data_IF_046369064730
#
_entry.id   IF_046369064730
#
_cell.length_a   1.000
_cell.length_b   1.000
_cell.length_c   1.000
_cell.angle_alpha   90.00
_cell.angle_beta   90.00
_cell.angle_gamma   90.00
#
_symmetry.space_group_name_H-M   'P 1'
#
loop_
_entity.id
_entity.type
_entity.pdbx_description
1 polymer ?
#
# COMPACT_ATOMS: atom_id res chain seq x y z
N UNK A 1 23.01 10.92 -15.68
CA UNK A 1 22.69 9.73 -14.44
C UNK A 1 20.96 10.63 -14.33
N UNK A 2 19.86 9.49 -15.04
CA UNK A 2 19.24 10.20 -15.16
C UNK A 2 18.16 9.69 -14.05
N UNK A 3 17.70 10.61 -12.71
CA UNK A 3 17.17 10.27 -11.83
C UNK A 3 15.87 9.47 -11.85
N UNK A 4 15.43 8.14 -12.30
CA UNK A 4 14.11 7.80 -13.16
C UNK A 4 13.11 8.35 -12.15
N UNK A 5 12.33 9.17 -12.67
CA UNK A 5 10.75 9.49 -11.13
C UNK A 5 9.88 8.27 -11.05
N UNK A 6 10.47 8.08 -10.03
CA UNK A 6 9.49 7.25 -8.98
C UNK A 6 7.96 7.27 -9.33
N UNK A 7 7.59 6.22 -10.21
CA UNK A 7 6.12 6.33 -10.50
C UNK A 7 5.73 5.44 -9.32
N UNK A 8 4.33 6.53 -8.43
CA UNK A 8 3.58 6.57 -7.76
C UNK A 8 3.33 5.36 -7.81
N UNK A 9 3.18 3.78 -6.85
CA UNK A 9 2.75 2.71 -7.09
C UNK A 9 1.04 2.57 -7.30
N UNK A 10 0.55 1.55 -8.27
CA UNK A 10 -1.12 2.08 -8.45
C UNK A 10 -1.48 0.67 -8.15
N UNK A 11 -2.17 0.35 -7.82
CA UNK A 11 -3.15 -0.42 -7.45
C UNK A 11 -3.81 -1.15 -8.79
N UNK A 12 -3.44 -1.69 -9.47
CA UNK A 12 -3.88 -2.02 -11.28
C UNK A 12 -4.25 -4.26 -10.95
N UNK A 13 -3.72 -4.41 -10.11
CA UNK A 13 -3.34 -5.96 -10.40
C UNK A 13 -3.15 -6.57 -8.70
N UNK A 14 -3.49 -7.66 -8.31
CA UNK A 14 -3.58 -8.06 -7.11
C UNK A 14 -1.93 -8.41 -6.48
N UNK A 15 -0.33 -8.42 -7.48
CA UNK A 15 0.33 -8.58 -7.31
C UNK A 15 0.77 -6.99 -6.75
N UNK A 16 0.26 -5.91 -7.08
CA UNK A 16 0.70 -4.47 -6.94
C UNK A 16 0.44 -4.15 -5.41
N UNK A 17 -0.60 -4.91 -4.83
CA UNK A 17 -1.40 -4.80 -3.78
C UNK A 17 -0.20 -4.67 -2.34
N UNK A 18 1.42 -5.41 -2.18
CA UNK A 18 2.11 -5.15 -1.46
C UNK A 18 2.61 -3.79 -1.54
N UNK A 19 3.42 -3.45 -2.69
CA UNK A 19 4.56 -2.34 -2.86
C UNK A 19 2.80 -1.51 -2.52
N UNK A 20 1.47 -1.00 -3.08
CA UNK A 20 0.86 -0.14 -2.66
C UNK A 20 0.33 -0.08 -1.38
N UNK A 21 0.11 -0.97 -0.74
CA UNK A 21 -0.49 -0.96 0.92
C UNK A 21 0.92 -0.45 1.53
N UNK A 22 1.84 -0.77 1.15
CA UNK A 22 3.33 -0.20 1.67
C UNK A 22 3.19 1.77 1.66
N UNK A 23 2.98 2.18 0.69
CA UNK A 23 2.71 3.47 0.35
C UNK A 23 1.95 3.76 0.94
N UNK A 24 0.75 3.32 1.17
CA UNK A 24 -0.68 4.58 1.63
C UNK A 24 -0.17 4.02 3.45
N UNK A 25 0.41 3.12 3.99
CA UNK A 25 0.60 2.84 5.27
C UNK A 25 1.68 4.15 5.48
N UNK A 26 2.88 4.04 4.70
CA UNK A 26 3.90 4.55 4.65
C UNK A 26 3.23 6.58 5.03
N UNK A 27 2.22 7.04 4.24
CA UNK A 27 1.42 8.40 3.73
C UNK A 27 0.95 8.48 5.10
N UNK A 28 0.17 7.76 5.10
CA UNK A 28 -0.69 7.45 7.08
C UNK A 28 0.17 7.72 8.16
N UNK A 29 1.54 6.71 7.76
CA UNK A 29 2.66 6.99 9.25
C UNK A 29 2.77 9.06 9.41
N UNK A 30 3.58 9.13 8.04
CA UNK A 30 3.81 10.45 8.10
C UNK A 30 2.86 11.66 8.29
N UNK A 31 1.42 11.31 7.98
CA UNK A 31 0.12 12.20 8.54
C UNK A 31 0.39 11.28 9.95
N UNK A 32 0.38 10.89 10.82
CA UNK A 32 0.69 10.54 12.03
C UNK A 32 -0.81 10.18 12.53
N UNK A 33 -1.64 9.14 11.24
CA UNK A 33 -3.14 8.77 11.41
C UNK A 33 -3.28 7.53 11.18
N UNK A 34 -1.96 6.52 11.12
CA UNK A 34 -2.15 4.98 11.02
C UNK A 34 -3.14 4.59 11.59
N UNK A 35 -3.11 5.18 13.05
CA UNK A 35 -3.92 4.60 13.74
C UNK A 35 -5.57 4.02 13.99
N UNK A 36 -6.10 5.62 12.85
CA UNK A 36 -7.28 5.36 12.11
C UNK A 36 -7.47 4.76 10.94
N UNK A 37 -6.20 4.72 10.09
CA UNK A 37 -6.74 3.82 8.96
C UNK A 37 -6.60 2.08 8.87
N UNK A 38 -5.81 1.92 10.77
CA UNK A 38 -5.83 0.48 10.07
C UNK A 38 -6.83 -0.55 10.26
N UNK A 39 -7.24 -1.71 9.56
CA UNK A 39 -8.30 -2.01 9.57
C UNK A 39 -8.71 -3.23 10.00
N UNK A 40 -7.41 -3.48 10.92
CA UNK A 40 -7.42 -4.48 12.23
C UNK A 40 -7.64 -3.69 13.83
N UNK A 41 -7.91 -2.13 13.76
CA UNK A 41 -7.95 -1.51 14.88
C UNK A 41 -9.57 -0.69 14.85
N UNK A 42 -10.28 -0.19 15.65
CA UNK A 42 -11.74 0.36 15.91
C UNK A 42 -11.14 2.06 16.35
N UNK A 43 -9.83 2.64 16.30
CA UNK A 43 -9.88 3.86 17.02
C UNK A 43 -10.68 4.90 15.55
N UNK A 44 -11.43 6.17 15.92
CA UNK A 44 -12.58 6.61 15.74
C UNK A 44 -11.85 7.93 15.98
N UNK A 45 -11.86 8.56 14.92
CA UNK A 45 -11.37 10.70 15.52
C UNK A 45 -12.81 10.87 15.76
N UNK A 46 -12.48 11.61 17.17
CA UNK A 46 -13.98 12.11 17.96
C UNK A 46 -14.03 13.37 17.67
N UNK A 47 -14.70 13.92 17.69
CA UNK A 47 -14.73 15.44 17.12
C UNK A 47 -14.82 15.92 18.60
N UNK A 48 -13.83 17.17 19.35
CA UNK A 48 -13.98 17.55 20.56
C UNK A 48 -15.28 18.48 20.88
N UNK A 49 -15.82 18.25 22.21
CA UNK A 49 -17.21 18.65 22.68
C UNK A 49 -17.62 20.25 22.05
N UNK A 50 -18.80 20.59 22.28
CA UNK A 50 -19.28 21.93 22.42
C UNK A 50 -18.02 23.01 22.96
N UNK A 51 -17.76 24.15 22.31
CA UNK A 51 -17.08 24.87 23.20
C UNK A 51 -17.55 25.84 24.07
N UNK A 52 -19.00 26.08 24.36
CA UNK A 52 -20.11 27.13 24.59
C UNK A 52 -20.14 26.81 26.23
N UNK A 53 -19.79 25.12 25.99
CA UNK A 53 -19.74 25.22 27.89
C UNK A 53 -18.71 25.28 28.74
N UNK A 54 -17.26 26.25 28.35
CA UNK A 54 -16.10 25.65 28.50
C UNK A 54 -15.75 26.67 29.55
N UNK A 55 -14.84 26.41 30.76
CA UNK A 55 -14.05 27.47 31.65
C UNK A 55 -13.21 27.84 30.71
N UNK A 56 -12.72 28.74 31.66
CA UNK A 56 -11.49 29.60 30.94
C UNK A 56 -10.15 28.87 30.92
N UNK A 57 -10.10 27.92 31.76
CA UNK A 57 -8.95 26.78 31.66
C UNK A 57 -9.00 25.72 31.02
N UNK A 58 -10.53 25.72 30.74
CA UNK A 58 -10.86 24.62 29.48
C UNK A 58 -10.82 24.56 28.38
N UNK A 59 -10.96 25.78 27.62
CA UNK A 59 -10.83 26.84 26.45
C UNK A 59 -9.32 26.61 25.90
N UNK A 60 -8.15 26.69 26.85
CA UNK A 60 -6.71 26.19 26.27
C UNK A 60 -6.53 24.63 25.62
N UNK A 61 -6.92 23.95 26.69
CA UNK A 61 -7.07 22.49 26.43
C UNK A 61 -8.25 22.30 25.49
N UNK A 62 -9.33 22.98 25.43
CA UNK A 62 -10.24 22.71 24.14
C UNK A 62 -9.28 22.99 22.86
N UNK A 63 -8.86 24.40 22.84
CA UNK A 63 -8.23 24.50 21.59
C UNK A 63 -6.83 23.74 21.02
N UNK A 64 -6.13 23.22 22.34
CA UNK A 64 -5.06 21.92 21.67
C UNK A 64 -5.55 20.57 20.77
N UNK A 65 -6.84 20.10 21.29
CA UNK A 65 -7.51 19.14 20.75
C UNK A 65 -8.42 19.29 19.81
N UNK A 66 -9.03 20.68 19.72
CA UNK A 66 -9.55 20.77 18.31
C UNK A 66 -8.35 21.03 17.45
N UNK A 67 -7.14 21.86 17.44
CA UNK A 67 -6.18 22.00 16.70
C UNK A 67 -5.49 20.52 16.22
N UNK A 68 -5.32 19.46 16.92
CA UNK A 68 -4.91 18.09 16.91
C UNK A 68 -5.51 17.68 15.96
N UNK A 69 -7.42 17.67 16.23
CA UNK A 69 -8.58 16.75 15.58
C UNK A 69 -8.53 16.89 14.44
N UNK A 70 -8.08 18.98 14.03
CA UNK A 70 -8.28 19.35 12.57
C UNK A 70 -7.21 18.62 12.32
N UNK A 71 -5.84 18.58 12.30
CA UNK A 71 -5.22 18.04 11.90
C UNK A 71 -4.63 16.14 11.23
N UNK A 72 -5.72 16.01 12.14
CA UNK A 72 -5.39 14.41 12.01
C UNK A 72 -6.93 14.17 11.13
N UNK A 73 -7.57 15.50 11.21
CA UNK A 73 -8.88 15.25 9.90
C UNK A 73 -8.46 15.65 8.51
N UNK A 74 -7.76 16.49 8.30
CA UNK A 74 -6.57 16.78 7.17
C UNK A 74 -5.96 16.01 6.84
N UNK A 75 -5.05 15.09 7.49
CA UNK A 75 -3.88 13.94 7.44
C UNK A 75 -4.89 12.86 6.96
N UNK A 76 -6.10 12.21 7.40
CA UNK A 76 -6.97 11.10 7.05
C UNK A 76 -7.47 11.29 5.80
N UNK A 77 -8.07 12.65 5.49
CA UNK A 77 -8.71 13.13 4.00
C UNK A 77 -7.38 13.07 2.96
N UNK A 78 -6.10 13.58 3.30
CA UNK A 78 -5.35 13.41 2.47
C UNK A 78 -4.72 11.33 1.99
N UNK A 79 -5.06 11.04 3.26
CA UNK A 79 -4.64 9.50 2.98
C UNK A 79 -5.79 8.83 1.94
N UNK A 80 -7.45 9.09 2.60
CA UNK A 80 -8.18 8.97 1.44
C UNK A 80 -8.26 9.02 0.12
N UNK A 81 -7.81 10.31 -0.26
CA UNK A 81 -7.55 10.78 -1.75
C UNK A 81 -5.98 10.02 -2.35
N UNK A 82 -5.28 9.78 -1.70
CA UNK A 82 -4.30 9.13 -1.87
C UNK A 82 -4.80 7.38 -2.06
N UNK A 83 -5.45 7.03 -1.53
CA UNK A 83 -6.06 5.46 -1.63
C UNK A 83 -6.94 5.43 -3.06
N UNK A 84 -8.02 6.72 -3.20
CA UNK A 84 -8.98 6.79 -4.57
C UNK A 84 -7.70 7.58 -5.68
N UNK A 85 -7.06 8.16 -5.52
CA UNK A 85 -6.41 8.46 -6.93
C UNK A 85 -5.29 7.68 -7.20
N UNK A 86 -4.71 6.26 -6.82
CA UNK A 86 -4.56 5.11 -7.02
C UNK A 86 -4.76 3.69 -7.10
N UNK A 87 -5.96 3.67 -7.02
CA UNK A 87 -6.97 2.49 -7.37
C UNK A 87 -7.02 2.71 -8.80
N UNK A 88 -6.97 1.48 -9.56
CA UNK A 88 -7.77 1.85 -10.82
C UNK A 88 -9.41 1.83 -11.25
N UNK A 89 -9.55 2.07 -11.93
CA UNK A 89 -10.99 1.94 -12.49
C UNK A 89 -11.51 0.72 -12.22
N UNK A 90 -11.17 -0.36 -12.47
CA UNK A 90 -11.59 -1.61 -11.73
C UNK A 90 -12.23 -1.94 -10.78
N UNK A 91 -11.40 -1.39 -9.79
CA UNK A 91 -11.36 -1.74 -8.26
C UNK A 91 -11.99 -0.12 -7.63
N UNK A 92 -12.37 0.89 -8.42
CA UNK A 92 -13.10 1.97 -7.59
C UNK A 92 -14.65 1.88 -7.41
N UNK A 93 -14.86 0.92 -8.20
CA UNK A 93 -16.54 0.17 -7.73
C UNK A 93 -16.60 -0.15 -5.81
N UNK A 94 -15.54 -0.93 -5.67
CA UNK A 94 -15.54 -1.54 -4.49
C UNK A 94 -15.38 -0.53 -3.45
N UNK A 95 -15.25 0.99 -3.77
CA UNK A 95 -14.94 1.90 -2.92
C UNK A 95 -16.34 2.76 -3.01
N UNK A 96 -17.26 2.87 -3.49
CA UNK A 96 -18.30 3.53 -3.65
C UNK A 96 -18.93 3.63 -2.02
N UNK A 97 -19.28 2.64 -1.33
CA UNK A 97 -19.90 2.61 -0.37
C UNK A 97 -18.85 3.11 0.93
N UNK A 98 -17.99 3.45 0.88
CA UNK A 98 -16.64 3.45 1.82
C UNK A 98 -15.88 4.67 1.99
N UNK A 99 -16.36 5.09 2.98
CA UNK A 99 -15.77 6.92 3.22
C UNK A 99 -15.13 7.05 3.87
N UNK A 100 -14.18 6.23 4.53
CA UNK A 100 -13.36 6.50 5.57
C UNK A 100 -12.02 5.47 4.94
N UNK A 101 -11.06 5.98 5.06
CA UNK A 101 -9.48 5.46 4.82
C UNK A 101 -9.56 3.63 5.11
N UNK A 102 -9.82 3.74 6.30
CA UNK A 102 -9.67 2.00 6.73
C UNK A 102 -11.06 0.89 6.08
N UNK A 103 -12.28 1.62 5.96
CA UNK A 103 -13.45 1.19 5.41
C UNK A 103 -12.70 0.86 3.88
N UNK A 104 -12.60 1.52 3.17
CA UNK A 104 -11.84 1.75 1.84
C UNK A 104 -10.95 0.60 2.04
N UNK A 105 -9.33 0.16 2.61
CA UNK A 105 -8.24 -0.31 2.89
C UNK A 105 -9.16 -1.76 3.23
N UNK A 106 -10.02 -1.87 4.00
CA UNK A 106 -10.65 -3.01 4.35
C UNK A 106 -11.36 -3.85 3.46
N UNK A 107 -12.41 -2.74 2.61
CA UNK A 107 -13.10 -3.38 1.16
C UNK A 107 -11.75 -3.95 0.17
N UNK A 108 -11.04 -3.43 0.10
CA UNK A 108 -9.73 -3.59 -1.46
C UNK A 108 -9.16 -4.88 -0.51
N UNK A 109 -8.80 -4.83 0.49
CA UNK A 109 -8.47 -5.73 1.48
C UNK A 109 -9.20 -7.28 0.91
N UNK A 110 -9.80 -7.32 1.07
CA UNK A 110 -11.34 -8.50 1.02
C UNK A 110 -11.46 -9.22 -0.73
N UNK A 111 -11.12 -7.99 -1.06
CA UNK A 111 -11.61 -8.44 -2.60
C UNK A 111 -9.98 -8.53 -3.70
N UNK A 112 -9.08 -7.93 -3.29
CA UNK A 112 -7.51 -7.69 -3.84
C UNK A 112 -6.27 -8.33 -3.12
N UNK A 113 -6.49 -8.47 -1.91
CA UNK A 113 -5.13 -9.03 -1.43
C UNK A 113 -5.25 -10.85 -2.28
N UNK A 114 -4.09 -10.94 -2.37
CA UNK A 114 -3.87 -12.11 -3.20
C UNK A 114 -3.50 -13.00 -2.31
N UNK A 115 -4.31 -14.68 -2.43
CA UNK A 115 -4.20 -15.54 -1.48
C UNK A 115 -2.68 -15.94 -1.61
N UNK A 116 -1.94 -16.25 -0.39
CA UNK A 116 -0.70 -16.92 -0.44
C UNK A 116 -0.23 -17.97 -2.09
N UNK A 117 -1.28 -18.58 -2.30
CA UNK A 117 -0.95 -19.51 -3.63
C UNK A 117 -1.26 -18.83 -4.79
N UNK A 118 -2.02 -17.85 -4.57
CA UNK A 118 -2.12 -16.44 -6.19
C UNK A 118 -0.50 -15.75 -6.09
N UNK A 119 -0.08 -15.27 -5.05
CA UNK A 119 1.07 -15.06 -4.64
C UNK A 119 2.02 -15.83 -5.57
N UNK A 120 2.20 -17.33 -4.81
CA UNK A 120 2.99 -18.19 -5.14
C UNK A 120 2.66 -18.77 -6.74
N UNK A 121 1.81 -18.61 -7.35
CA UNK A 121 1.90 -19.26 -8.65
C UNK A 121 2.34 -18.04 -9.45
N UNK A 122 1.91 -16.54 -9.27
CA UNK A 122 2.18 -14.98 -10.07
C UNK A 122 3.46 -15.41 -10.40
N UNK A 123 4.97 -15.59 -8.56
CA UNK A 123 6.25 -15.82 -8.37
C UNK A 123 6.41 -16.47 -9.59
N UNK A 124 6.09 -17.40 -9.57
CA UNK A 124 6.25 -19.22 -10.30
C UNK A 124 6.51 -18.88 -11.56
N UNK A 125 4.96 -17.96 -12.99
CA UNK A 125 5.17 -17.37 -13.68
C UNK A 125 6.05 -16.49 -14.29
N UNK A 126 6.15 -15.87 -13.42
CA UNK A 126 7.14 -14.82 -13.64
C UNK A 126 8.78 -15.43 -13.78
N UNK A 127 9.26 -16.08 -12.43
CA UNK A 127 10.41 -16.86 -12.67
C UNK A 127 10.15 -17.60 -13.81
N UNK A 128 9.45 -18.42 -14.67
CA UNK A 128 9.31 -19.44 -15.40
C UNK A 128 9.40 -18.33 -17.02
N UNK A 129 9.14 -17.01 -16.60
CA UNK A 129 9.20 -15.93 -17.93
C UNK A 129 10.74 -15.51 -17.70
N UNK A 130 11.50 -15.61 -16.70
CA UNK A 130 12.57 -14.36 -16.34
C UNK A 130 13.78 -15.63 -16.73
N UNK A 131 13.63 -17.01 -16.60
CA UNK A 131 14.21 -18.21 -17.00
C UNK A 131 14.51 -18.41 -18.55
N UNK A 132 13.63 -18.11 -19.16
CA UNK A 132 13.71 -17.79 -20.57
C UNK A 132 14.76 -17.40 -21.17
N UNK A 133 14.94 -16.18 -20.81
CA UNK A 133 16.38 -15.35 -20.75
C UNK A 133 15.34 -13.80 -21.36
N UNK A 134 16.47 -12.77 -21.56
CA UNK A 134 15.79 -11.47 -22.19
C UNK A 134 15.62 -11.56 -24.05
N UNK A 135 15.01 -11.05 -23.95
CA UNK A 135 14.32 -10.77 -25.21
C UNK A 135 15.14 -9.70 -26.01
N UNK A 136 15.75 -9.60 -27.34
CA UNK A 136 16.82 -8.97 -27.62
C UNK A 136 16.39 -7.01 -27.50
N UNK A 137 17.24 -6.78 -27.08
CA UNK A 137 17.43 -4.99 -26.88
C UNK A 137 16.23 -4.76 -25.49
N UNK A 138 16.42 -5.74 -24.05
CA UNK A 138 15.95 -5.38 -23.22
C UNK A 138 16.18 -5.73 -22.10
N UNK A 139 18.11 -6.15 -22.02
CA UNK A 139 18.29 -6.99 -21.17
C UNK A 139 18.36 -5.70 -19.80
N UNK A 140 18.26 -4.62 -19.45
CA UNK A 140 18.31 -3.49 -18.56
C UNK A 140 16.58 -4.05 -18.14
N UNK A 141 15.79 -4.30 -18.69
CA UNK A 141 14.76 -4.60 -18.07
C UNK A 141 14.20 -5.87 -17.14
N UNK A 142 15.14 -6.91 -18.38
CA UNK A 142 14.94 -8.11 -17.78
C UNK A 142 16.04 -8.22 -16.30
N UNK A 143 17.01 -7.71 -16.26
CA UNK A 143 17.81 -7.61 -15.29
C UNK A 143 16.96 -6.65 -13.92
N UNK A 144 16.35 -5.84 -13.98
CA UNK A 144 15.68 -4.99 -13.24
C UNK A 144 14.17 -5.69 -13.00
N UNK A 145 13.72 -6.71 -13.43
CA UNK A 145 12.56 -7.56 -12.72
C UNK A 145 12.78 -9.01 -12.17
N UNK A 146 13.78 -9.20 -12.41
CA UNK A 146 15.16 -9.89 -11.84
C UNK A 146 15.81 -9.91 -10.54
N UNK A 147 16.29 -8.50 -10.10
CA UNK A 147 16.24 -8.10 -8.83
C UNK A 147 14.63 -7.36 -8.27
N UNK A 148 13.77 -7.18 -8.91
CA UNK A 148 12.11 -6.92 -8.19
C UNK A 148 11.65 -8.32 -7.69
N UNK A 149 12.19 -9.29 -8.23
CA UNK A 149 11.53 -10.98 -7.72
C UNK A 149 12.00 -11.36 -7.00
N UNK A 150 13.57 -11.84 -6.63
CA UNK A 150 14.37 -12.17 -5.82
C UNK A 150 14.69 -11.84 -4.15
N UNK A 151 13.99 -10.90 -3.85
CA UNK A 151 13.38 -10.78 -2.07
C UNK A 151 11.53 -11.63 -2.04
N UNK A 152 11.37 -12.01 -3.17
CA UNK A 152 9.78 -12.02 -2.83
C UNK A 152 10.00 -13.85 -3.26
N UNK A 153 10.90 -14.15 -3.74
CA UNK A 153 11.23 -15.51 -3.73
C UNK A 153 11.72 -15.94 -2.24
N UNK A 154 12.70 -15.41 -1.53
CA UNK A 154 12.93 -15.85 -0.65
C UNK A 154 12.62 -15.38 0.25
N UNK A 155 11.29 -14.41 0.10
CA UNK A 155 10.24 -14.36 1.28
C UNK A 155 9.20 -15.78 1.50
N UNK A 156 8.65 -15.92 0.53
CA UNK A 156 7.43 -17.02 0.28
C UNK A 156 8.33 -18.49 0.42
N UNK A 157 9.72 -19.03 0.61
CA UNK A 157 10.31 -20.27 0.97
C UNK A 157 9.85 -21.09 -0.41
N UNK A 158 9.87 -20.44 -1.43
CA UNK A 158 8.84 -21.74 -2.56
C UNK A 158 9.74 -22.96 -2.36
N UNK A 159 10.08 -23.94 -2.03
CA UNK A 159 10.39 -25.00 -2.24
C UNK A 159 10.76 -25.31 -3.78
N UNK A 160 11.87 -25.90 -3.82
CA UNK A 160 12.07 -25.71 -5.43
C UNK A 160 13.02 -24.75 -6.28
N UNK A 161 12.43 -23.45 -6.03
CA UNK A 161 13.14 -22.24 -6.63
C UNK A 161 14.69 -21.60 -5.69
N UNK A 162 15.41 -22.65 -5.36
CA UNK A 162 16.92 -21.71 -4.67
C UNK A 162 18.00 -21.38 -5.17
N UNK A 163 18.37 -20.38 -4.78
CA UNK A 163 19.21 -19.49 -5.62
C UNK A 163 19.99 -20.12 -6.11
N UNK A 164 20.28 -21.17 -6.26
CA UNK A 164 21.07 -22.61 -6.71
C UNK A 164 20.73 -22.54 -9.18
N UNK A 165 19.40 -22.22 -8.73
CA UNK A 165 18.72 -22.22 -10.06
C UNK A 165 18.87 -20.94 -10.68
N UNK A 166 18.27 -20.06 -10.04
CA UNK A 166 18.23 -18.78 -10.45
C UNK A 166 19.89 -18.32 -10.67
N UNK A 167 20.94 -18.79 -10.52
CA UNK A 167 22.19 -18.43 -11.23
C UNK A 167 22.38 -19.33 -12.48
N UNK A 168 21.66 -20.55 -12.99
CA UNK A 168 21.54 -21.15 -14.45
C UNK A 168 20.68 -20.15 -15.51
N UNK A 169 20.03 -19.26 -15.13
CA UNK A 169 20.33 -18.64 -16.57
C UNK A 169 20.64 -17.56 -16.51
N UNK A 170 21.87 -17.43 -15.77
CA UNK A 170 23.36 -16.35 -16.47
C UNK A 170 24.14 -17.09 -17.42
N UNK A 171 23.84 -18.23 -17.16
CA UNK A 171 25.09 -19.34 -18.08
C UNK A 171 24.59 -19.56 -19.46
#
# INVERSE_FOLDING_TARGET
MAITASKVPQLSTPQDWIQWFSMVKTTAMDQDVWSYCDPDKSNELVQPGDPSQLTATQERLYTLKINDYERKRKGLAKVNATIQGTVCEDYQTYLEDAHTPRQRLARLRTAIKPSTRQIEDSVREEYDSLIKGPKRNIIDKWLNRWIALAPRLRALKILNLGEAQACRGFI
#
